data_IF_798419048801
#
_entry.id   IF_798419048801
#
_cell.length_a   1.000
_cell.length_b   1.000
_cell.length_c   1.000
_cell.angle_alpha   90.00
_cell.angle_beta   90.00
_cell.angle_gamma   90.00
#
_symmetry.space_group_name_H-M   'P 1'
#
loop_
_entity.id
_entity.type
_entity.pdbx_description
1 polymer ?
#
# COMPACT_ATOMS: atom_id res chain seq x y z
N UNK A 1 -2.56 -16.21 -8.05
CA UNK A 1 -3.03 -15.05 -8.38
C UNK A 1 -3.71 -14.41 -7.10
N UNK A 2 -4.04 -13.06 -7.13
CA UNK A 2 -4.83 -12.89 -5.92
C UNK A 2 -6.08 -12.93 -6.18
N UNK A 3 -6.67 -13.62 -4.95
CA UNK A 3 -8.15 -14.08 -4.27
C UNK A 3 -8.67 -12.61 -4.64
N UNK A 4 -9.86 -12.33 -5.35
CA UNK A 4 -10.64 -11.49 -5.29
C UNK A 4 -12.34 -12.04 -5.41
N UNK A 5 -13.05 -11.73 -4.08
CA UNK A 5 -14.59 -12.45 -3.55
C UNK A 5 -14.96 -11.57 -4.06
N UNK A 6 -16.63 -12.14 -3.90
CA UNK A 6 -17.88 -10.68 -4.36
C UNK A 6 -18.24 -10.73 -5.54
N UNK A 7 -19.56 -9.51 -5.65
CA UNK A 7 -20.60 -9.87 -6.74
C UNK A 7 -19.52 -9.33 -7.87
N UNK A 8 -19.64 -10.05 -8.74
CA UNK A 8 -18.80 -9.71 -9.77
C UNK A 8 -19.40 -8.06 -10.48
N UNK A 9 -20.55 -7.36 -9.97
CA UNK A 9 -20.84 -6.16 -10.17
C UNK A 9 -20.92 -5.59 -9.19
N UNK A 10 -19.84 -5.90 -7.98
CA UNK A 10 -19.38 -4.89 -6.87
C UNK A 10 -18.45 -4.02 -6.92
N UNK A 11 -18.98 -2.93 -6.84
CA UNK A 11 -18.32 -1.49 -7.22
C UNK A 11 -17.06 -0.66 -6.87
N UNK A 12 -17.29 -1.81 -5.66
CA UNK A 12 -16.68 -0.67 -4.23
C UNK A 12 -15.17 -2.15 -4.07
N UNK A 13 -14.07 -1.69 -4.18
CA UNK A 13 -13.09 -2.76 -3.92
C UNK A 13 -12.72 -2.59 -2.55
N UNK A 14 -12.23 -3.70 -1.72
CA UNK A 14 -11.78 -3.68 0.05
C UNK A 14 -10.45 -4.68 0.00
N UNK A 15 -9.70 -4.31 0.18
CA UNK A 15 -8.35 -4.98 -0.03
C UNK A 15 -8.07 -5.50 1.60
N UNK A 16 -7.73 -6.35 2.06
CA UNK A 16 -8.10 -7.78 3.01
C UNK A 16 -5.83 -8.35 3.05
N UNK A 17 -5.52 -8.14 4.16
CA UNK A 17 -3.80 -8.56 4.32
C UNK A 17 -4.30 -9.97 5.08
N UNK A 18 -4.02 -11.04 4.87
CA UNK A 18 -3.86 -12.07 5.25
C UNK A 18 -2.67 -12.72 5.47
N UNK A 19 -2.30 -12.96 6.68
CA UNK A 19 -0.99 -13.38 7.23
C UNK A 19 -1.01 -13.92 8.67
N UNK A 20 -0.77 -15.44 8.88
CA UNK A 20 -0.63 -15.68 10.49
C UNK A 20 0.16 -15.40 11.60
N UNK A 21 1.29 -14.36 11.07
CA UNK A 21 2.11 -13.89 11.56
C UNK A 21 1.79 -12.85 12.01
N UNK A 22 0.29 -11.90 11.77
CA UNK A 22 -0.56 -11.14 12.32
C UNK A 22 -0.57 -11.07 14.15
N UNK A 23 -1.05 -12.49 14.44
CA UNK A 23 -1.04 -12.77 15.55
C UNK A 23 0.11 -12.38 16.96
N UNK A 24 0.98 -12.66 16.31
CA UNK A 24 2.63 -12.16 16.52
C UNK A 24 2.38 -10.96 17.07
N UNK A 25 1.72 -10.18 16.74
CA UNK A 25 1.76 -8.42 17.02
C UNK A 25 -0.02 -8.32 18.15
N UNK A 26 0.21 -7.53 19.20
CA UNK A 26 -0.97 -7.22 20.21
C UNK A 26 -1.67 -6.29 19.01
N UNK A 27 -1.18 -5.32 18.03
CA UNK A 27 -1.55 -4.22 17.42
C UNK A 27 -0.50 -4.05 16.19
N UNK A 28 -1.25 -4.21 15.13
CA UNK A 28 -0.48 -3.92 13.53
C UNK A 28 -0.01 -2.12 13.92
N UNK A 29 -0.56 -1.53 14.30
CA UNK A 29 -0.30 0.04 14.72
C UNK A 29 1.19 0.43 15.06
N UNK A 30 1.83 -0.72 15.56
CA UNK A 30 3.26 -0.31 15.74
C UNK A 30 4.29 -1.34 14.85
N UNK A 31 3.56 -1.48 13.64
CA UNK A 31 4.50 -2.24 12.48
C UNK A 31 4.41 -1.53 11.43
N UNK A 32 5.81 -2.10 10.74
CA UNK A 32 6.50 -1.65 9.81
C UNK A 32 6.13 -2.16 7.99
N UNK A 33 5.22 -1.37 7.77
CA UNK A 33 4.54 -2.42 6.06
C UNK A 33 5.56 -2.18 4.73
N UNK A 34 6.10 -2.55 4.26
CA UNK A 34 6.36 -3.08 2.80
C UNK A 34 5.53 -3.69 1.77
N UNK A 35 4.98 -2.65 0.81
CA UNK A 35 3.96 -3.24 -0.16
C UNK A 35 4.88 -3.25 -1.63
N UNK A 36 4.53 -4.02 -2.27
CA UNK A 36 5.33 -4.39 -3.11
C UNK A 36 4.75 -3.95 -4.20
N UNK A 37 4.99 -3.41 -5.22
CA UNK A 37 4.26 -2.90 -6.29
C UNK A 37 4.56 -3.29 -7.72
N UNK A 38 4.40 -4.62 -8.77
CA UNK A 38 4.64 -4.51 -10.32
C UNK A 38 4.15 -3.83 -10.92
N UNK A 39 5.24 -3.71 -11.55
CA UNK A 39 4.68 -2.24 -12.68
C UNK A 39 4.34 -2.46 -13.54
N UNK A 40 4.08 -4.21 -14.40
CA UNK A 40 3.60 -4.91 -15.13
C UNK A 40 3.18 -6.40 -14.24
N UNK A 41 2.32 -6.43 -15.14
CA UNK A 41 1.91 -8.49 -15.25
C UNK A 41 0.92 -8.46 -13.63
N UNK A 42 0.56 -7.60 -12.89
CA UNK A 42 -0.17 -7.26 -11.87
C UNK A 42 -1.35 -6.33 -11.69
N UNK A 43 -2.88 -6.97 -12.38
CA UNK A 43 -3.73 -5.54 -12.16
C UNK A 43 -3.94 -5.00 -10.73
N UNK A 44 -3.31 -6.26 -9.54
CA UNK A 44 -3.97 -6.19 -8.18
C UNK A 44 -3.38 -4.90 -7.92
N UNK A 45 -2.05 -4.32 -8.48
CA UNK A 45 -1.02 -3.33 -7.75
C UNK A 45 -1.54 -2.16 -9.11
N UNK A 46 -2.78 -2.11 -9.13
CA UNK A 46 -3.06 -0.53 -10.17
C UNK A 46 -4.65 -0.42 -9.50
N UNK A 47 -4.77 0.88 -9.86
CA UNK A 47 -6.60 1.43 -10.17
C UNK A 47 -7.02 0.93 -8.72
N UNK A 48 -8.10 0.96 -8.71
CA UNK A 48 -9.23 0.77 -7.94
C UNK A 48 -8.54 -0.23 -6.47
N UNK A 49 -7.93 -1.33 -7.38
CA UNK A 49 -6.87 -2.30 -6.45
C UNK A 49 -6.13 -1.73 -5.21
N UNK A 50 -5.12 -0.71 -6.18
CA UNK A 50 -4.02 0.17 -5.49
C UNK A 50 -4.86 1.09 -4.35
N UNK A 51 -5.81 1.48 -4.99
CA UNK A 51 -6.27 2.69 -3.77
C UNK A 51 -6.82 1.71 -2.75
N UNK A 52 -7.40 0.79 -2.66
CA UNK A 52 -7.89 0.46 -1.52
C UNK A 52 -6.70 -0.37 -1.05
N UNK A 53 -5.38 -1.00 -1.47
CA UNK A 53 -4.37 -1.25 -0.62
C UNK A 53 -3.83 -0.09 -0.11
N UNK A 54 -3.72 1.43 -0.23
CA UNK A 54 -3.16 1.86 0.11
C UNK A 54 -3.85 2.65 1.21
N UNK A 55 -5.19 2.64 1.19
CA UNK A 55 -6.18 2.81 2.17
C UNK A 55 -5.84 1.96 3.42
N UNK A 56 -6.11 0.67 2.99
CA UNK A 56 -5.86 -0.17 3.78
C UNK A 56 -4.84 -0.30 4.99
N UNK A 57 -3.82 -0.10 4.16
CA UNK A 57 -2.18 -0.40 4.62
C UNK A 57 -2.08 1.09 5.60
N UNK A 58 -2.04 2.19 5.43
CA UNK A 58 -2.12 3.52 5.79
C UNK A 58 -3.18 3.72 7.15
N UNK A 59 -3.70 3.11 7.17
CA UNK A 59 -5.04 2.92 8.24
C UNK A 59 -4.61 1.68 9.43
N UNK A 60 -3.70 0.60 8.83
CA UNK A 60 -3.61 -0.70 9.76
C UNK A 60 -2.07 -0.23 10.36
N UNK A 61 -1.07 -0.41 9.68
CA UNK A 61 -0.11 0.11 9.81
C UNK A 61 0.68 1.03 10.59
N UNK A 62 2.10 1.38 11.73
CA UNK A 62 2.56 2.09 12.21
C UNK A 62 2.86 3.03 10.50
N UNK A 63 3.47 2.48 9.92
CA UNK A 63 4.23 3.12 8.62
C UNK A 63 4.29 2.34 7.44
N UNK A 64 3.86 2.72 6.42
CA UNK A 64 4.04 1.80 5.42
C UNK A 64 4.83 2.25 4.05
N UNK A 65 5.80 1.64 3.09
CA UNK A 65 6.20 1.57 2.36
C UNK A 65 5.69 1.20 0.82
N UNK A 66 5.34 1.49 -0.06
CA UNK A 66 5.22 1.71 -1.42
C UNK A 66 5.95 1.39 -2.05
N UNK A 67 6.83 0.27 -2.70
CA UNK A 67 7.77 0.08 -3.61
C UNK A 67 7.33 -0.39 -4.65
N UNK A 68 7.07 1.07 -5.83
CA UNK A 68 7.79 0.77 -7.04
C UNK A 68 8.90 -0.27 -7.81
N UNK A 69 8.44 -1.50 -7.94
CA UNK A 69 9.69 -2.32 -8.52
C UNK A 69 9.67 -2.21 -9.94
N UNK A 70 9.87 -0.82 -10.42
CA UNK A 70 10.36 -0.73 -11.95
C UNK A 70 11.68 -0.83 -12.15
N UNK A 71 12.84 -0.11 -12.14
CA UNK A 71 14.43 -0.42 -12.73
C UNK A 71 14.66 -2.18 -13.07
N UNK A 72 14.26 -3.19 -11.51
CA UNK A 72 14.37 -4.42 -11.46
C UNK A 72 13.68 -4.99 -12.72
N UNK A 73 12.40 -4.18 -13.02
CA UNK A 73 11.65 -5.00 -14.81
C UNK A 73 12.28 -4.73 -15.97
N UNK A 74 14.17 -4.46 -15.49
CA UNK A 74 14.81 -4.06 -17.08
C UNK A 74 15.49 -5.80 -17.45
N UNK A 75 15.73 -6.78 -16.64
CA UNK A 75 15.68 -8.41 -16.69
C UNK A 75 14.72 -8.86 -17.73
N UNK A 76 13.22 -8.61 -17.79
CA UNK A 76 12.13 -8.83 -18.18
C UNK A 76 12.34 -8.47 -19.75
N UNK A 77 12.96 -7.46 -19.85
CA UNK A 77 13.01 -6.76 -21.34
C UNK A 77 13.95 -7.58 -22.44
N UNK A 78 15.16 -7.97 -21.55
CA UNK A 78 16.40 -8.31 -22.11
C UNK A 78 15.78 -9.26 -23.56
N UNK A 79 16.33 -8.89 -24.87
CA UNK A 79 16.20 -10.48 -25.50
C UNK A 79 17.27 -11.49 -25.75
N UNK A 80 18.00 -10.41 -25.28
CA UNK A 80 19.38 -11.40 -25.42
C UNK A 80 20.08 -10.94 -23.86
N UNK A 81 21.69 -11.56 -23.68
CA UNK A 81 22.50 -11.16 -22.50
C UNK A 81 23.73 -10.44 -22.89
N UNK A 82 23.57 -9.76 -23.91
CA UNK A 82 24.54 -8.72 -24.57
C UNK A 82 24.73 -7.70 -23.60
N UNK A 83 25.96 -7.50 -22.70
CA UNK A 83 26.15 -6.50 -21.97
C UNK A 83 26.02 -4.86 -22.59
N UNK A 84 25.92 -4.57 -23.83
CA UNK A 84 25.76 -3.78 -24.83
C UNK A 84 23.75 -2.94 -24.33
N UNK A 85 23.50 -3.52 -24.09
CA UNK A 85 21.72 -3.04 -23.82
C UNK A 85 21.64 -2.62 -22.50
N UNK A 86 22.68 -3.26 -21.49
CA UNK A 86 21.33 -2.99 -20.12
C UNK A 86 21.40 -1.73 -19.72
N UNK A 87 22.17 -0.59 -19.88
CA UNK A 87 21.85 0.54 -19.29
C UNK A 87 20.62 1.02 -20.04
N UNK A 88 20.77 1.00 -21.20
CA UNK A 88 19.25 1.44 -22.02
C UNK A 88 18.37 0.55 -21.89
N UNK A 89 18.13 -1.12 -21.49
CA UNK A 89 17.31 -1.66 -20.71
C UNK A 89 16.55 -0.89 -19.30
N UNK A 90 17.07 -0.82 -18.72
CA UNK A 90 17.27 -0.26 -17.15
C UNK A 90 16.57 1.33 -17.40
N UNK A 91 17.00 2.04 -18.20
CA UNK A 91 16.67 3.27 -18.60
C UNK A 91 15.17 3.09 -18.89
N UNK A 92 14.75 2.16 -20.05
CA UNK A 92 13.46 2.15 -19.87
C UNK A 92 12.41 1.36 -19.12
N UNK A 93 13.32 0.44 -18.24
CA UNK A 93 12.08 -0.28 -16.97
C UNK A 93 12.09 1.01 -16.44
N UNK A 94 12.85 2.26 -15.86
CA UNK A 94 12.73 3.48 -15.18
C UNK A 94 11.56 4.48 -15.50
N UNK A 95 11.58 4.92 -16.93
CA UNK A 95 10.50 5.22 -17.34
C UNK A 95 9.02 4.47 -17.63
N UNK A 96 8.88 2.95 -17.51
CA UNK A 96 7.97 2.92 -16.96
C UNK A 96 7.31 2.53 -15.88
N UNK A 97 8.18 2.69 -14.50
CA UNK A 97 7.70 3.15 -13.10
C UNK A 97 7.49 4.12 -13.39
N UNK A 98 8.09 5.35 -13.82
CA UNK A 98 7.53 6.97 -14.22
C UNK A 98 6.24 6.77 -14.37
N UNK A 99 5.66 6.07 -15.79
CA UNK A 99 5.18 6.19 -16.31
C UNK A 99 3.76 5.67 -15.39
N UNK A 100 4.02 4.24 -14.12
CA UNK A 100 3.32 3.59 -13.85
C UNK A 100 2.35 4.43 -12.06
N UNK A 101 3.88 5.37 -12.07
CA UNK A 101 3.32 5.92 -10.95
C UNK A 101 2.34 7.43 -11.73
N UNK A 102 2.99 7.85 -12.74
CA UNK A 102 1.59 8.96 -12.68
C UNK A 102 0.11 8.24 -13.31
N UNK A 103 0.29 7.18 -13.51
CA UNK A 103 -1.20 6.82 -13.72
C UNK A 103 -1.72 6.28 -12.74
N UNK A 104 -0.94 6.45 -11.65
CA UNK A 104 -1.90 6.20 -10.31
C UNK A 104 -1.52 6.96 -9.23
N UNK A 105 -1.13 7.81 -9.57
CA UNK A 105 -1.06 9.71 -8.73
C UNK A 105 -1.88 9.60 -7.87
N UNK A 106 -3.04 9.70 -8.06
CA UNK A 106 -4.32 9.78 -7.88
C UNK A 106 -4.66 9.34 -6.35
N UNK A 107 -4.38 7.90 -6.79
CA UNK A 107 -4.10 7.03 -5.37
C UNK A 107 -3.52 6.69 -4.11
N UNK A 108 -2.16 7.68 -4.72
CA UNK A 108 -1.58 8.16 -3.72
C UNK A 108 -1.99 9.23 -3.10
N UNK A 109 -2.44 10.05 -3.57
CA UNK A 109 -2.74 11.57 -2.83
C UNK A 109 -4.06 11.23 -2.26
N UNK A 110 -5.23 10.34 -2.42
CA UNK A 110 -6.06 9.63 -1.98
C UNK A 110 -6.23 9.99 -0.34
N UNK A 111 -5.47 9.11 0.25
CA UNK A 111 -5.43 9.70 1.63
C UNK A 111 -4.67 11.04 2.58
N UNK A 112 -4.33 11.85 1.34
CA UNK A 112 -3.91 13.16 2.01
C UNK A 112 -5.02 14.10 1.31
N UNK A 113 -6.41 13.87 0.82
CA UNK A 113 -7.49 14.37 0.37
C UNK A 113 -7.27 15.49 -0.21
N UNK A 114 -6.24 15.16 -1.38
CA UNK A 114 -5.67 15.34 -2.58
C UNK A 114 -6.33 15.11 -3.78
N UNK A 115 -6.52 15.80 -4.72
CA UNK A 115 -6.76 15.22 -6.04
C UNK A 115 -5.62 15.55 -6.71
N UNK A 116 -6.01 14.50 -8.27
CA UNK A 116 -4.27 14.44 -8.79
C UNK A 116 -4.48 15.97 -9.99
N UNK A 117 -5.42 16.90 -9.95
CA UNK A 117 -5.44 17.96 -10.41
C UNK A 117 -5.58 19.26 -9.89
N UNK A 118 -5.59 19.16 -8.35
CA UNK A 118 -4.89 20.19 -7.12
C UNK A 118 -3.12 20.10 -7.36
N UNK A 119 -2.82 18.61 -7.54
CA UNK A 119 -1.39 18.65 -7.36
C UNK A 119 -0.31 19.04 -8.58
N UNK A 120 -0.97 18.71 -9.68
CA UNK A 120 -0.43 18.94 -10.95
C UNK A 120 -0.79 20.60 -11.49
N UNK A 121 -1.66 21.23 -10.71
CA UNK A 121 -1.41 22.62 -10.68
C UNK A 121 -0.45 23.47 -10.43
N UNK A 122 0.38 23.07 -9.89
CA UNK A 122 1.69 23.45 -8.81
C UNK A 122 2.46 22.37 -9.36
N UNK A 123 2.62 21.29 -9.61
CA UNK A 123 3.85 20.15 -9.91
C UNK A 123 3.37 19.72 -11.20
N UNK A 124 2.69 20.19 -11.99
CA UNK A 124 2.46 19.11 -13.55
C UNK A 124 4.22 19.34 -14.09
N UNK A 125 4.66 20.29 -14.22
CA UNK A 125 6.11 20.37 -15.01
C UNK A 125 7.37 19.90 -14.63
N UNK A 126 7.22 19.13 -12.90
CA UNK A 126 8.38 18.21 -12.59
C UNK A 126 8.63 17.27 -12.36
N UNK A 127 10.31 16.90 -12.48
CA UNK A 127 10.46 15.37 -12.66
C UNK A 127 10.00 14.77 -11.63
N UNK A 128 9.50 13.04 -11.65
CA UNK A 128 8.77 12.16 -11.04
C UNK A 128 9.71 12.23 -9.67
N UNK A 129 11.05 12.12 -9.37
CA UNK A 129 11.93 12.38 -8.51
C UNK A 129 11.13 13.50 -7.81
N UNK A 130 10.88 14.59 -7.76
CA UNK A 130 10.48 15.93 -7.76
C UNK A 130 9.17 15.64 -7.17
N UNK A 131 8.24 15.12 -7.71
CA UNK A 131 6.65 14.78 -7.63
C UNK A 131 6.90 13.86 -6.30
N UNK A 132 7.62 13.11 -6.34
CA UNK A 132 7.34 12.17 -5.29
C UNK A 132 8.43 12.72 -3.96
N UNK A 133 9.25 13.15 -4.11
CA UNK A 133 9.44 14.19 -3.10
C UNK A 133 8.51 14.50 -2.16
N UNK A 134 8.08 15.64 -3.15
CA UNK A 134 6.78 16.35 -2.36
C UNK A 134 5.44 15.87 -2.08
N UNK A 135 5.26 14.51 -2.64
CA UNK A 135 4.01 13.56 -2.22
C UNK A 135 4.94 13.28 -0.68
N UNK A 136 5.98 12.49 -0.40
CA UNK A 136 6.44 12.23 0.42
C UNK A 136 6.44 12.96 1.42
N UNK A 137 7.51 14.40 1.29
CA UNK A 137 6.84 15.05 2.58
C UNK A 137 5.16 15.37 2.66
N UNK A 138 4.23 15.95 2.05
CA UNK A 138 3.04 15.89 2.00
C UNK A 138 2.29 14.60 2.87
N UNK A 139 2.78 13.60 2.66
CA UNK A 139 2.27 12.11 3.33
C UNK A 139 3.23 11.76 4.54
N UNK A 140 3.98 12.66 4.78
CA UNK A 140 4.56 12.21 6.26
C UNK A 140 4.06 13.30 7.24
N UNK A 141 3.57 14.79 6.88
CA UNK A 141 3.17 15.60 7.90
C UNK A 141 1.14 15.13 8.41
N UNK A 142 0.99 14.30 7.12
CA UNK A 142 -0.40 14.10 6.87
C UNK A 142 -1.01 12.85 7.00
N UNK A 143 -0.16 11.81 7.01
CA UNK A 143 -0.51 10.29 6.91
C UNK A 143 0.47 10.01 7.70
N UNK A 144 1.37 8.26 6.74
CA UNK A 144 2.08 7.59 7.42
C UNK A 144 2.71 6.54 6.17
N UNK A 145 2.95 7.24 5.38
CA UNK A 145 3.68 6.50 4.59
C UNK A 145 4.61 7.16 3.31
N UNK A 146 5.26 6.58 2.55
CA UNK A 146 5.99 6.84 1.74
C UNK A 146 6.11 6.05 0.20
N UNK A 147 6.06 6.44 -0.71
CA UNK A 147 6.51 5.82 -1.95
C UNK A 147 8.05 6.12 -2.61
N UNK A 148 8.31 4.72 -2.95
CA UNK A 148 9.89 4.72 -3.30
C UNK A 148 10.31 3.96 -4.82
N UNK A 149 10.91 4.56 -5.29
CA UNK A 149 11.50 3.29 -6.81
C UNK A 149 12.36 2.78 -6.55
N UNK A 150 12.81 1.57 -7.21
CA UNK A 150 13.48 0.31 -6.71
C UNK A 150 14.81 1.09 -6.59
N UNK A 151 15.21 1.64 -7.52
CA UNK A 151 17.04 2.28 -6.79
C UNK A 151 16.79 2.63 -5.86
N UNK A 152 16.64 3.61 -5.50
CA UNK A 152 16.13 4.73 -4.05
C UNK A 152 15.62 3.75 -2.86
N UNK A 153 15.26 2.47 -3.28
CA UNK A 153 15.13 1.49 -2.44
C UNK A 153 16.07 0.63 -2.03
N UNK A 154 16.99 0.30 -3.03
CA UNK A 154 18.51 -0.31 -3.05
C UNK A 154 19.55 0.60 -1.73
N UNK A 155 19.05 1.74 -2.34
CA UNK A 155 20.10 3.15 -1.73
C UNK A 155 19.54 3.27 -0.31
N UNK A 156 18.46 2.67 0.23
CA UNK A 156 17.77 3.62 1.73
C UNK A 156 18.73 2.10 2.82
N UNK A 157 19.30 1.66 2.39
CA UNK A 157 20.59 0.64 2.63
C UNK A 157 21.82 1.15 2.63
N UNK A 158 22.94 1.70 3.27
CA UNK A 158 24.66 1.91 2.95
C UNK A 158 25.29 0.47 2.93
N UNK A 159 25.17 -0.33 3.93
CA UNK A 159 25.57 -1.61 3.90
C UNK A 159 25.38 -2.30 2.82
N UNK A 160 23.72 -2.53 2.32
CA UNK A 160 23.23 -3.19 1.11
C UNK A 160 24.29 -2.75 -0.12
N UNK A 161 24.45 -1.51 0.06
CA UNK A 161 25.59 -0.67 -1.50
C UNK A 161 26.31 -1.65 -0.99
N UNK A 162 27.40 -1.94 -0.10
CA UNK A 162 28.41 -2.42 0.20
C UNK A 162 28.74 -3.69 0.13
N UNK A 163 27.72 -4.49 -0.02
CA UNK A 163 27.75 -5.85 0.12
C UNK A 163 26.85 -6.63 -1.00
N UNK A 164 26.34 -5.86 -2.13
CA UNK A 164 25.15 -5.96 -2.81
C UNK A 164 25.85 -7.31 -3.72
N UNK A 165 27.10 -7.00 -4.53
CA UNK A 165 27.65 -7.77 -5.55
C UNK A 165 27.92 -9.04 -4.60
N UNK A 166 28.98 -8.87 -3.57
CA UNK A 166 29.07 -10.57 -2.34
C UNK A 166 27.50 -11.18 -2.18
N UNK A 167 26.70 -10.67 -2.18
CA UNK A 167 25.16 -11.13 -1.55
C UNK A 167 24.77 -11.61 -3.01
N UNK A 168 24.89 -11.37 -3.94
CA UNK A 168 24.15 -11.67 -4.90
C UNK A 168 24.66 -13.10 -5.52
N UNK A 169 26.20 -12.77 -5.18
CA UNK A 169 27.29 -13.78 -6.22
C UNK A 169 26.79 -15.25 -4.92
N UNK A 170 26.58 -15.32 -3.49
CA UNK A 170 25.78 -16.03 -2.48
C UNK A 170 24.71 -16.85 -3.01
N UNK A 171 23.81 -16.25 -3.89
CA UNK A 171 22.77 -17.05 -4.52
C UNK A 171 22.92 -18.01 -5.44
N UNK A 172 24.32 -17.87 -6.47
CA UNK A 172 24.64 -18.79 -7.06
C UNK A 172 25.48 -19.72 -6.40
N UNK A 173 26.15 -19.63 -5.53
CA UNK A 173 27.22 -20.65 -4.26
C UNK A 173 26.38 -21.40 -3.57
N UNK A 174 25.12 -20.77 -3.02
CA UNK A 174 24.57 -21.37 -1.63
C UNK A 174 23.64 -22.14 -2.43
N UNK A 175 23.73 -23.28 -1.96
CA UNK A 175 22.86 -24.53 -2.79
C UNK A 175 21.49 -24.73 -2.61
N UNK A 176 21.14 -24.07 -1.15
CA UNK A 176 19.33 -23.81 -0.85
C UNK A 176 19.07 -22.21 -1.64
N UNK A 177 19.60 -21.51 -1.69
CA UNK A 177 19.59 -20.24 -2.08
C UNK A 177 19.27 -20.85 -4.06
N UNK A 178 20.43 -21.33 -4.15
CA UNK A 178 20.38 -21.53 -5.91
C UNK A 178 19.49 -22.25 -6.53
N UNK A 179 18.84 -23.28 -5.63
CA UNK A 179 17.96 -24.06 -6.04
C UNK A 179 16.35 -23.60 -6.13
N UNK A 180 16.16 -22.78 -4.76
CA UNK A 180 15.04 -22.19 -4.73
C UNK A 180 14.75 -21.07 -6.29
N UNK A 181 15.62 -20.25 -6.51
CA UNK A 181 15.77 -19.56 -7.72
C UNK A 181 15.35 -20.41 -9.25
N UNK A 182 16.61 -21.36 -9.03
CA UNK A 182 16.33 -22.36 -10.38
C UNK A 182 14.54 -23.21 -10.65
N UNK A 183 14.37 -23.51 -9.21
CA UNK A 183 13.03 -24.21 -9.50
C UNK A 183 12.13 -23.09 -9.59
N UNK A 184 11.78 -21.96 -9.50
CA UNK A 184 10.98 -20.91 -9.43
C UNK A 184 11.02 -20.44 -11.18
N UNK A 185 12.42 -20.03 -11.45
CA UNK A 185 12.05 -19.69 -12.63
C UNK A 185 12.03 -21.04 -13.79
N UNK A 186 12.33 -22.35 -13.67
CA UNK A 186 11.97 -22.97 -14.56
C UNK A 186 10.58 -22.97 -14.40
N UNK A 187 9.68 -23.27 -13.47
CA UNK A 187 8.58 -23.30 -13.40
C UNK A 187 7.58 -22.10 -14.24
N UNK A 188 8.71 -20.99 -13.91
CA UNK A 188 8.14 -19.70 -14.61
C UNK A 188 8.09 -20.45 -16.18
N UNK A 189 9.24 -20.27 -16.77
CA UNK A 189 9.85 -20.40 -18.12
C UNK A 189 9.07 -21.54 -18.89
N UNK A 190 8.52 -22.72 -18.09
CA UNK A 190 8.27 -23.87 -18.58
C UNK A 190 6.23 -23.93 -18.82
N UNK A 191 5.67 -22.69 -18.21
CA UNK A 191 4.61 -22.40 -18.12
C UNK A 191 4.34 -21.25 -19.35
N UNK A 192 5.40 -20.36 -19.17
CA UNK A 192 5.36 -18.89 -20.50
C UNK A 192 5.71 -18.77 -21.63
N UNK A 193 6.79 -20.20 -22.09
CA UNK A 193 7.68 -20.15 -23.05
C UNK A 193 6.58 -20.30 -24.52
N UNK A 194 6.98 -19.88 -25.66
CA UNK A 194 6.12 -19.60 -26.76
C UNK A 194 7.25 -19.34 -27.44
N UNK A 195 6.73 -19.53 -29.22
CA UNK A 195 7.63 -19.80 -30.33
C UNK A 195 8.42 -18.07 -29.96
N UNK A 196 8.16 -17.42 -29.88
CA UNK A 196 9.10 -15.68 -29.47
C UNK A 196 9.24 -15.34 -28.22
N UNK A 197 9.39 -16.75 -27.55
CA UNK A 197 9.81 -16.65 -26.00
C UNK A 197 10.37 -17.77 -25.88
N UNK A 198 11.63 -18.38 -26.06
CA UNK A 198 11.88 -20.14 -26.14
C UNK A 198 12.25 -19.79 -24.09
N UNK A 199 11.94 -21.44 -23.83
CA UNK A 199 12.56 -21.64 -22.03
C UNK A 199 13.82 -20.98 -22.31
N UNK A 200 15.01 -21.16 -22.78
CA UNK A 200 16.36 -20.49 -22.11
C UNK A 200 16.21 -19.16 -22.28
N UNK A 201 15.59 -18.39 -22.31
CA UNK A 201 15.20 -16.83 -22.50
C UNK A 201 14.81 -16.41 -21.31
N UNK A 202 13.73 -17.66 -21.16
CA UNK A 202 12.48 -17.15 -19.87
C UNK A 202 13.06 -17.56 -18.79
N UNK A 203 14.11 -18.66 -18.80
CA UNK A 203 14.66 -19.32 -17.73
C UNK A 203 15.74 -18.44 -16.96
N UNK A 204 16.44 -17.65 -17.99
CA UNK A 204 17.73 -16.56 -17.69
C UNK A 204 17.12 -15.33 -17.24
N UNK A 205 16.05 -15.46 -17.86
CA UNK A 205 15.57 -13.60 -17.59
C UNK A 205 14.75 -13.73 -15.68
N UNK A 206 14.51 -14.85 -15.71
CA UNK A 206 13.86 -15.19 -14.39
C UNK A 206 14.83 -15.81 -13.28
N UNK A 207 16.12 -16.11 -13.92
CA UNK A 207 16.56 -15.98 -13.15
C UNK A 207 17.29 -14.88 -12.27
N UNK A 208 18.10 -14.31 -13.07
CA UNK A 208 18.47 -13.03 -13.27
C UNK A 208 17.55 -12.11 -12.77
N UNK A 209 16.59 -11.93 -12.57
CA UNK A 209 15.32 -10.98 -12.00
C UNK A 209 15.08 -11.31 -10.14
N UNK A 210 15.38 -13.03 -10.05
CA UNK A 210 14.78 -13.53 -9.04
C UNK A 210 16.36 -13.16 -7.91
N UNK A 211 17.79 -13.47 -8.83
CA UNK A 211 18.26 -13.38 -7.73
C UNK A 211 18.93 -11.74 -7.04
N UNK A 212 18.41 -10.36 -8.16
CA UNK A 212 18.32 -9.29 -8.00
C UNK A 212 17.54 -8.75 -7.03
N UNK A 213 16.11 -9.21 -7.06
CA UNK A 213 15.20 -9.02 -6.63
C UNK A 213 15.01 -9.45 -4.88
N UNK A 214 15.54 -10.94 -4.99
CA UNK A 214 14.98 -11.39 -3.53
C UNK A 214 15.73 -10.72 -2.38
N UNK A 215 16.96 -10.58 -2.07
CA UNK A 215 18.17 -9.98 -1.69
C UNK A 215 17.42 -8.50 -1.53
N UNK A 216 17.13 -7.92 -2.50
CA UNK A 216 16.57 -6.45 -2.61
C UNK A 216 15.41 -6.44 -1.47
N UNK A 217 14.69 -7.44 -1.70
CA UNK A 217 13.24 -7.08 -1.15
C UNK A 217 13.10 -7.94 0.40
N UNK A 218 14.22 -8.93 0.52
CA UNK A 218 13.63 -9.46 1.95
C UNK A 218 14.96 -9.08 2.99
N UNK A 219 16.51 -8.41 2.28
CA UNK A 219 17.21 -8.31 3.07
C UNK A 219 17.06 -7.15 3.93
N UNK A 220 17.17 -6.31 2.76
CA UNK A 220 16.64 -4.76 2.97
C UNK A 220 15.76 -3.99 4.19
N UNK A 221 14.64 -5.03 3.51
CA UNK A 221 13.18 -4.86 4.92
C UNK A 221 14.02 -5.38 5.51
N UNK A 222 14.70 -6.58 5.98
CA UNK A 222 14.81 -7.12 7.24
C UNK A 222 15.89 -6.20 8.32
N UNK A 223 17.15 -5.77 7.19
CA UNK A 223 17.91 -4.51 7.75
C UNK A 223 17.35 -3.58 8.53
N UNK A 224 15.76 -3.05 8.17
CA UNK A 224 15.38 -1.58 7.92
C UNK A 224 14.16 -1.67 9.07
N UNK A 225 14.14 -2.87 9.59
CA UNK A 225 13.26 -3.38 10.81
C UNK A 225 11.57 -3.54 10.25
N UNK A 226 11.35 -3.98 8.89
CA UNK A 226 9.89 -4.14 8.52
C UNK A 226 9.69 -5.49 9.33
N UNK A 227 8.31 -5.33 9.77
CA UNK A 227 7.85 -6.37 9.89
C UNK A 227 6.98 -7.32 9.12
N UNK A 228 6.68 -6.68 8.39
CA UNK A 228 5.69 -7.30 6.86
C UNK A 228 5.85 -6.72 5.77
N UNK A 229 5.76 -7.45 4.84
CA UNK A 229 5.86 -7.62 3.60
C UNK A 229 3.94 -7.68 2.36
N UNK A 230 3.76 -7.09 2.40
CA UNK A 230 2.14 -7.18 1.42
C UNK A 230 2.18 -7.21 0.05
N UNK A 231 1.64 -8.30 -0.61
CA UNK A 231 1.58 -8.17 -1.89
C UNK A 231 0.26 -9.34 -2.71
N UNK A 232 -0.63 -8.77 -3.88
CA UNK A 232 -1.15 -9.50 -4.00
C UNK A 232 -1.20 -11.27 -4.75
N UNK A 233 -0.57 -11.60 -3.91
CA UNK A 233 0.21 -13.20 -4.52
C UNK A 233 0.65 -13.68 -2.96
N UNK A 234 0.84 -15.48 -3.12
CA UNK A 234 1.54 -16.11 -2.44
C UNK A 234 3.11 -15.89 -2.35
N UNK A 235 3.26 -15.97 -0.80
CA UNK A 235 4.94 -15.79 -0.90
C UNK A 235 5.78 -17.01 -2.11
N UNK A 236 6.74 -16.31 -2.85
CA UNK A 236 7.31 -16.86 -3.05
C UNK A 236 8.55 -17.93 -2.91
N UNK A 237 9.09 -18.73 -3.25
CA UNK A 237 10.29 -19.64 -2.34
C UNK A 237 11.31 -19.33 -2.73
N UNK A 238 11.89 -18.45 -3.41
CA UNK A 238 12.95 -17.38 -3.20
C UNK A 238 12.94 -16.92 -2.15
N UNK A 239 12.18 -15.89 -1.64
CA UNK A 239 12.09 -15.29 -1.13
C UNK A 239 11.48 -15.62 0.56
N UNK A 240 11.07 -16.98 0.81
CA UNK A 240 10.87 -17.26 2.05
C UNK A 240 12.27 -18.64 2.38
N UNK A 241 12.87 -18.57 1.32
CA UNK A 241 14.52 -19.48 1.25
C UNK A 241 15.05 -18.16 2.08
N UNK A 242 15.34 -17.32 1.20
CA UNK A 242 15.89 -16.07 1.36
C UNK A 242 15.69 -15.45 3.04
N UNK A 243 14.56 -15.56 3.89
CA UNK A 243 14.16 -15.07 4.91
C UNK A 243 14.46 -16.09 6.03
N UNK A 244 14.35 -17.49 5.83
CA UNK A 244 14.96 -18.40 6.45
C UNK A 244 16.67 -18.87 6.31
N UNK A 245 17.24 -18.30 5.14
CA UNK A 245 19.12 -18.28 5.56
C UNK A 245 19.25 -16.99 6.04
N UNK A 246 19.01 -15.55 5.88
CA UNK A 246 19.41 -14.24 6.83
C UNK A 246 18.90 -14.06 7.31
N UNK A 247 17.73 -14.18 8.26
CA UNK A 247 17.18 -13.54 9.50
C UNK A 247 17.68 -14.28 11.16
N UNK A 248 18.72 -14.00 11.58
CA UNK A 248 19.12 -14.84 12.52
C UNK A 248 18.67 -14.40 13.93
N UNK A 249 18.55 -15.76 15.15
CA UNK A 249 19.10 -15.20 16.05
C UNK A 249 19.88 -14.46 16.86
N UNK A 250 20.23 -13.59 17.41
CA UNK A 250 21.48 -13.26 17.82
C UNK A 250 22.58 -14.12 18.59
N UNK A 251 22.09 -15.39 19.05
CA UNK A 251 22.92 -16.60 19.67
C UNK A 251 23.03 -17.57 18.74
N UNK A 252 22.88 -17.71 17.78
CA UNK A 252 23.17 -18.30 16.68
C UNK A 252 24.82 -18.45 16.18
N UNK A 253 25.42 -19.72 16.33
CA UNK A 253 26.65 -20.02 16.90
C UNK A 253 26.90 -20.37 15.03
N UNK A 254 26.25 -20.50 14.29
CA UNK A 254 26.49 -20.47 12.85
C UNK A 254 26.83 -19.00 11.98
N UNK A 255 27.61 -18.21 12.70
CA UNK A 255 27.63 -16.93 12.00
C UNK A 255 28.09 -17.05 10.48
N UNK A 256 26.59 -16.19 9.84
CA UNK A 256 26.43 -16.30 8.19
C UNK A 256 26.91 -14.93 7.98
N UNK A 257 28.08 -14.37 7.41
CA UNK A 257 28.76 -13.29 7.09
C UNK A 257 27.43 -12.05 6.84
N UNK A 258 26.62 -12.71 6.17
CA UNK A 258 25.42 -11.40 5.56
C UNK A 258 24.13 -12.02 6.68
N UNK A 259 24.08 -12.42 7.53
CA UNK A 259 22.71 -12.65 8.57
C UNK A 259 22.63 -11.57 9.23
N UNK A 260 21.37 -11.57 9.50
CA UNK A 260 20.78 -10.52 10.21
C UNK A 260 20.12 -10.47 11.21
N UNK A 261 20.70 -10.45 12.23
CA UNK A 261 20.94 -11.15 14.29
C UNK A 261 20.04 -10.11 14.53
N UNK A 262 19.03 -10.95 15.29
CA UNK A 262 17.85 -10.10 15.99
C UNK A 262 17.67 -10.78 17.16
N UNK A 263 16.97 -10.41 17.93
CA UNK A 263 16.35 -11.41 19.54
C UNK A 263 15.26 -11.72 18.81
N UNK A 264 14.40 -11.16 18.12
CA UNK A 264 13.00 -11.71 17.40
C UNK A 264 12.82 -12.51 16.48
N UNK A 265 13.54 -12.74 15.72
CA UNK A 265 13.46 -12.87 14.17
C UNK A 265 12.44 -13.11 13.47
N UNK A 266 11.27 -13.87 14.14
CA UNK A 266 9.89 -14.06 13.70
C UNK A 266 9.35 -12.90 13.78
N UNK A 267 9.59 -11.68 14.12
CA UNK A 267 8.67 -10.45 13.93
C UNK A 267 8.82 -9.67 12.93
N UNK A 268 9.96 -10.39 11.89
CA UNK A 268 10.54 -9.07 11.11
C UNK A 268 10.35 -10.38 9.10
N UNK A 269 9.82 -8.96 8.48
CA UNK A 269 9.83 -9.59 7.08
C UNK A 269 8.36 -10.80 7.22
N UNK A 270 7.69 -10.43 7.67
CA UNK A 270 5.97 -11.53 7.67
C UNK A 270 5.69 -11.00 6.35
N UNK A 271 5.10 -12.28 5.68
CA UNK A 271 4.10 -12.21 4.16
C UNK A 271 2.71 -11.72 4.29
N UNK A 272 2.38 -10.88 3.98
CA UNK A 272 0.89 -10.34 3.94
C UNK A 272 0.23 -10.61 2.40
N UNK A 273 -0.22 -11.98 2.16
CA UNK A 273 -0.96 -11.98 0.94
C UNK A 273 -2.21 -10.93 0.86
N UNK A 274 -2.11 -10.36 -0.10
CA UNK A 274 -3.01 -9.43 -0.27
C UNK A 274 -4.07 -9.67 -1.39
N UNK A 275 -5.80 -9.74 -0.65
CA UNK A 275 -6.73 -10.58 -1.13
C UNK A 275 -7.70 -9.27 -1.27
N UNK A 276 -8.95 -9.48 -1.94
CA UNK A 276 -9.82 -8.19 -2.08
C UNK A 276 -10.98 -8.92 -2.51
N UNK A 277 -12.08 -7.98 -1.67
CA UNK A 277 -13.56 -8.20 -1.56
C UNK A 277 -14.34 -7.04 -2.14
N UNK A 278 -14.85 -7.39 -3.60
CA UNK A 278 -15.87 -6.55 -3.83
C UNK A 278 -17.37 -6.84 -3.22
N UNK A 279 -17.75 -5.05 -2.74
CA UNK A 279 -18.78 -4.65 -2.53
C UNK A 279 -19.55 -4.10 -3.04
N UNK A 280 -21.27 -4.73 -2.89
CA UNK A 280 -21.95 -3.67 -3.86
C UNK A 280 -22.12 -2.44 -3.21
N UNK A 281 -21.98 -1.46 -3.86
CA UNK A 281 -22.86 0.05 -3.59
C UNK A 281 -23.86 -0.29 -2.60
N UNK A 282 -24.07 -0.32 -1.65
CA UNK A 282 -25.62 -0.37 -0.87
C UNK A 282 -26.64 0.08 -2.05
N UNK A 283 -27.39 0.12 -2.30
CA UNK A 283 -28.77 0.50 -3.13
C UNK A 283 -29.41 1.14 -1.46
N UNK A 284 -28.64 2.71 -1.14
CA UNK A 284 -29.06 3.19 0.18
C UNK A 284 -30.48 3.32 -0.63
N UNK A 285 -31.14 2.61 0.21
CA UNK A 285 -32.39 3.09 0.83
C UNK A 285 -32.38 4.45 1.40
N UNK A 286 -32.53 5.77 0.93
CA UNK A 286 -32.25 7.12 1.39
C UNK A 286 -31.84 7.11 3.10
N UNK A 287 -31.10 7.17 2.99
CA UNK A 287 -30.09 7.58 3.88
C UNK A 287 -28.74 8.52 3.41
N UNK A 288 -28.79 9.39 2.36
CA UNK A 288 -28.51 10.22 1.76
C UNK A 288 -28.01 11.46 2.47
N UNK A 289 -29.28 11.79 3.89
CA UNK A 289 -28.72 12.64 5.02
C UNK A 289 -27.75 12.32 6.08
N UNK A 290 -27.04 11.04 6.17
CA UNK A 290 -26.68 10.21 7.36
C UNK A 290 -24.87 10.39 7.01
N UNK A 291 -24.77 9.64 6.15
CA UNK A 291 -23.21 9.57 4.90
C UNK A 291 -22.79 10.92 4.82
N UNK A 292 -23.45 11.18 4.44
CA UNK A 292 -22.96 13.32 4.23
C UNK A 292 -23.04 13.88 5.36
N UNK A 293 -23.77 13.71 6.23
CA UNK A 293 -23.99 14.32 6.99
C UNK A 293 -22.32 14.01 7.91
N UNK A 294 -22.10 12.73 8.32
CA UNK A 294 -21.05 12.32 8.88
C UNK A 294 -19.47 12.63 8.21
N UNK A 295 -19.39 12.91 6.97
CA UNK A 295 -18.30 13.25 6.55
C UNK A 295 -18.64 14.76 6.82
N UNK A 296 -19.48 15.39 6.32
CA UNK A 296 -19.35 16.88 6.69
C UNK A 296 -18.97 17.64 8.18
N UNK A 297 -19.83 16.29 9.18
CA UNK A 297 -19.44 16.90 10.66
C UNK A 297 -18.22 16.63 11.22
N UNK A 298 -17.01 15.66 10.53
CA UNK A 298 -15.78 14.99 10.78
C UNK A 298 -15.14 16.13 9.99
N UNK A 299 -15.13 17.04 9.15
CA UNK A 299 -14.31 17.90 8.54
C UNK A 299 -14.60 19.39 8.92
N UNK A 300 -15.94 19.45 9.88
CA UNK A 300 -15.86 20.31 10.45
C UNK A 300 -15.24 20.25 12.14
N UNK A 301 -15.39 19.24 12.73
CA UNK A 301 -15.04 18.85 13.67
C UNK A 301 -13.06 19.02 13.81
N UNK A 302 -12.80 18.59 12.49
CA UNK A 302 -11.22 18.83 12.13
C UNK A 302 -10.60 20.07 11.99
N UNK A 303 -11.24 21.11 11.34
CA UNK A 303 -11.04 22.13 11.72
C UNK A 303 -11.34 23.13 12.88
N UNK A 304 -12.50 22.58 13.11
CA UNK A 304 -12.84 23.66 15.00
C UNK A 304 -11.90 23.02 15.66
N UNK A 305 -11.32 21.91 15.80
CA UNK A 305 -10.55 21.31 16.76
C UNK A 305 -9.04 21.94 16.23
N UNK A 306 -8.84 22.00 15.16
CA UNK A 306 -7.18 22.48 14.93
C UNK A 306 -7.25 24.42 14.53
N UNK A 307 -8.32 25.22 14.86
CA UNK A 307 -8.55 26.28 15.46
C UNK A 307 -8.54 26.67 16.77
N UNK A 308 -9.04 25.95 17.65
CA UNK A 308 -8.98 25.94 19.05
C UNK A 308 -7.85 25.15 19.13
N UNK A 309 -6.81 24.21 18.74
CA UNK A 309 -5.55 24.26 19.38
C UNK A 309 -4.24 25.21 18.49
N UNK A 310 -4.90 25.88 17.75
CA UNK A 310 -3.85 27.34 17.07
C UNK A 310 -3.70 28.56 17.81
N UNK A 311 -4.58 28.39 19.10
CA UNK A 311 -4.91 29.78 20.08
C UNK A 311 -3.95 29.39 21.44
N UNK A 312 -3.04 31.12 21.34
CA UNK A 312 -2.05 30.84 22.39
C UNK A 312 -2.66 31.17 23.67
N UNK A 313 -3.52 30.21 24.43
CA UNK A 313 -3.83 29.73 25.74
C UNK A 313 -3.42 28.46 26.14
N UNK A 314 -4.01 28.47 27.52
CA UNK A 314 -3.18 26.97 28.02
C UNK A 314 -4.59 25.84 27.60
N UNK A 315 -3.70 24.84 28.13
CA UNK A 315 -4.24 23.49 27.45
C UNK A 315 -6.03 23.11 27.69
N UNK A 316 -6.16 23.46 29.43
CA UNK A 316 -7.27 23.46 29.91
C UNK A 316 -8.63 24.24 29.66
N UNK A 317 -8.03 25.50 28.86
CA UNK A 317 -8.66 26.46 28.73
C UNK A 317 -9.43 25.56 26.87
N UNK A 318 -8.38 24.92 25.69
CA UNK A 318 -8.66 24.55 24.67
C UNK A 318 -9.59 23.45 25.44
N UNK A 319 -9.14 22.56 26.00
CA UNK A 319 -10.08 21.32 26.28
C UNK A 319 -11.55 21.70 26.66
N UNK A 320 -11.72 22.62 27.64
CA UNK A 320 -12.69 23.45 27.73
C UNK A 320 -13.43 24.20 26.73
N UNK A 321 -13.36 24.68 25.83
CA UNK A 321 -13.96 25.02 24.76
C UNK A 321 -14.27 23.95 23.71
N UNK A 322 -13.11 23.13 23.52
CA UNK A 322 -13.64 21.35 22.79
C UNK A 322 -14.87 21.01 23.36
N UNK A 323 -14.92 21.11 24.15
CA UNK A 323 -16.11 20.54 25.47
C UNK A 323 -17.49 21.03 25.31
N UNK A 324 -17.16 22.87 25.22
CA UNK A 324 -18.27 23.38 25.08
C UNK A 324 -19.04 23.36 23.52
N UNK A 325 -18.04 22.82 22.91
CA UNK A 325 -18.53 22.95 21.12
C UNK A 325 -19.25 21.54 21.01
N UNK A 326 -19.06 20.31 21.93
CA UNK A 326 -19.55 18.73 21.37
C UNK A 326 -20.74 19.01 21.97
N UNK A 327 -21.10 19.95 23.23
CA UNK A 327 -22.12 19.92 24.06
C UNK A 327 -22.96 20.59 23.32
N UNK A 328 -22.83 21.79 22.89
CA UNK A 328 -23.44 22.84 22.28
C UNK A 328 -23.97 22.06 20.57
N UNK A 329 -23.32 21.37 19.95
CA UNK A 329 -23.58 20.78 18.98
C UNK A 329 -24.61 19.84 19.37
N UNK A 330 -24.66 18.49 20.34
CA UNK A 330 -25.50 17.82 20.93
C UNK A 330 -26.94 18.40 21.01
N UNK A 331 -27.01 19.33 21.63
CA UNK A 331 -27.91 19.71 22.04
C UNK A 331 -28.59 20.51 20.86
N UNK A 332 -28.03 21.01 20.11
CA UNK A 332 -28.96 21.39 18.34
C UNK A 332 -29.33 20.16 18.10
N UNK A 333 -28.64 19.06 17.70
CA UNK A 333 -28.65 17.79 17.30
C UNK A 333 -30.23 17.35 17.54
N UNK A 334 -30.11 17.27 19.18
CA UNK A 334 -31.28 17.10 19.80
C UNK A 334 -32.79 17.94 19.50
N UNK A 335 -32.47 19.10 19.57
CA UNK A 335 -33.56 20.00 18.87
C UNK A 335 -33.87 19.61 17.80
N UNK A 336 -33.03 19.84 17.00
CA UNK A 336 -33.88 19.58 15.43
C UNK A 336 -34.36 18.24 15.47
N UNK A 337 -34.05 17.39 15.91
CA UNK A 337 -34.67 15.94 16.24
C UNK A 337 -35.90 15.88 16.58
N UNK A 338 -36.16 16.78 17.52
CA UNK A 338 -37.03 16.44 18.19
C UNK A 338 -38.40 17.93 17.65
N UNK A 339 -37.99 18.74 16.82
CA UNK A 339 -38.76 19.39 15.77
C UNK A 339 -39.21 18.82 14.33
N UNK A 340 -38.18 17.18 14.13
CA UNK A 340 -38.62 16.65 12.96
C UNK A 340 -40.11 16.01 13.19
N UNK A 341 -39.63 14.90 14.44
CA UNK A 341 -40.76 14.06 15.03
C UNK A 341 -42.17 15.14 15.20
N UNK A 342 -41.90 15.94 15.58
CA UNK A 342 -43.47 16.82 15.90
C UNK A 342 -43.73 16.88 14.34
N UNK A 343 -43.19 17.46 13.35
CA UNK A 343 -43.06 17.72 12.10
C UNK A 343 -44.41 16.48 11.32
N UNK A 344 -43.63 15.50 11.69
CA UNK A 344 -44.26 13.96 11.03
C UNK A 344 -45.29 13.50 11.90
N UNK A 345 -45.16 13.97 13.39
CA UNK A 345 -46.72 13.38 13.67
C UNK A 345 -47.71 14.50 13.30
N UNK A 346 -47.95 15.30 12.74
CA UNK A 346 -48.67 16.61 12.31
C UNK A 346 -49.34 15.70 10.86
N UNK A 347 -48.24 15.58 10.16
CA UNK A 347 -48.55 15.23 8.54
C UNK A 347 -48.66 13.29 9.04
N UNK A 348 -49.17 12.95 9.96
CA UNK A 348 -49.52 11.32 9.98
C UNK A 348 -50.96 11.71 10.33
N UNK A 349 -51.93 12.95 10.74
CA UNK A 349 -53.32 12.53 11.50
C UNK A 349 -53.96 12.80 10.47
N UNK A 350 -55.08 11.41 10.68
CA UNK A 350 -55.92 11.42 9.71
C UNK A 350 -57.12 12.11 9.82
N UNK A 351 -56.90 13.41 9.48
CA UNK A 351 -58.42 14.27 9.75
C UNK A 351 -58.36 15.40 8.38
N UNK A 352 -57.73 14.96 7.13
CA UNK A 352 -58.25 15.72 6.24
C UNK A 352 -58.83 15.02 4.92
N UNK A 353 -60.29 16.02 4.91
CA UNK A 353 -61.00 15.56 4.71
C UNK A 353 -61.01 15.70 3.12
N UNK A 354 -61.00 15.50 2.41
CA UNK A 354 -61.34 15.42 0.57
C UNK A 354 -62.39 15.89 0.25
N UNK A 355 -63.18 16.24 0.40
CA UNK A 355 -64.09 17.10 -0.36
C UNK A 355 -64.67 17.85 -1.17
N UNK A 356 -64.72 17.28 -2.16
CA UNK A 356 -65.66 17.90 -3.63
C UNK A 356 -65.00 18.30 -4.63
N UNK A 357 -64.16 17.71 -5.55
CA UNK A 357 -64.06 18.36 -6.79
C UNK A 357 -65.44 18.01 -7.60
N UNK A 358 -66.06 18.34 -8.29
CA UNK A 358 -67.27 17.58 -9.37
C UNK A 358 -67.49 18.79 -10.73
N UNK A 359 -67.84 17.83 -11.48
CA UNK A 359 -67.64 18.26 -12.88
C UNK A 359 -66.50 19.20 -13.05
#
# INVERSE_FOLDING_TARGET
MAKVRGSKDGKIIKASFKGQAKSLFPTLKQTKLLVLLSIIGNEFCSGNYLRSIIQTATFTHEFTTFLIADEVYWHNLRRDFSKEEELALKRKAIEMGADYFERNLEHFLFPLGITKEAFNEQHADKSIHKKLSILNDLAMKHSNYEVILWNDWLNKNHEFQSIKKPLIDLFEKEKSLKKSIEQMASNFASRHQTDDKPYDLLMKRSCSYLVEETPGVIWIAASLGYHFIGYPGEMIKPFKAAKEYFIRETDDLAVNEFGIYVDEPKLLVNWLEITFQRCREKQEKSSIAEDHAYSITSEILKGVTQGIFSLEIDSVSKVKMLVDVIEEYQSRKANVLENVQKEHQEMTNPGFDIQKINI
#
